data_IF_706448014256
#
_entry.id   IF_706448014256
#
_cell.length_a   1.000
_cell.length_b   1.000
_cell.length_c   1.000
_cell.angle_alpha   90.00
_cell.angle_beta   90.00
_cell.angle_gamma   90.00
#
_symmetry.space_group_name_H-M   'P 1'
#
loop_
_entity.id
_entity.type
_entity.pdbx_description
1 polymer ?
#
# COMPACT_ATOMS: atom_id res chain seq x y z
N UNK A 1 -6.47 -21.02 9.29
CA UNK A 1 -7.07 -19.73 8.87
C UNK A 1 -6.45 -18.74 7.88
N UNK A 2 -6.76 -18.42 6.78
CA UNK A 2 -5.74 -17.83 5.99
C UNK A 2 -5.80 -16.11 6.16
N UNK A 3 -4.97 -15.48 6.86
CA UNK A 3 -4.96 -13.97 7.50
C UNK A 3 -4.25 -13.62 5.46
N UNK A 4 -5.76 -12.78 5.20
CA UNK A 4 -5.69 -12.12 4.07
C UNK A 4 -4.83 -10.81 4.19
N UNK A 5 -4.13 -10.37 2.63
CA UNK A 5 -2.95 -8.94 2.58
C UNK A 5 -3.56 -8.11 3.85
N UNK A 6 -4.68 -7.61 2.65
CA UNK A 6 -5.59 -6.26 3.64
C UNK A 6 -5.63 -6.85 5.79
N UNK A 7 -5.70 -7.72 6.12
CA UNK A 7 -5.46 -8.34 7.16
C UNK A 7 -4.20 -7.69 8.08
N UNK A 8 -3.36 -8.18 7.40
CA UNK A 8 -1.72 -8.22 7.23
C UNK A 8 -1.96 -6.53 7.63
N UNK A 9 -1.85 -5.99 6.85
CA UNK A 9 -2.33 -4.39 6.67
C UNK A 9 -2.63 -3.81 7.60
N UNK A 10 -3.77 -4.20 7.81
CA UNK A 10 -4.80 -3.20 9.14
C UNK A 10 -3.97 -3.77 10.63
N UNK A 11 -3.73 -4.82 11.08
CA UNK A 11 -2.58 -5.08 11.98
C UNK A 11 -1.76 -4.11 12.25
N UNK A 12 -1.09 -4.24 10.77
CA UNK A 12 0.23 -3.09 11.33
C UNK A 12 0.12 -1.48 11.48
N UNK A 13 -1.02 -1.10 11.05
CA UNK A 13 -1.70 0.12 10.97
C UNK A 13 -2.37 0.07 12.71
N UNK A 14 -2.96 -0.81 13.04
CA UNK A 14 -3.22 -1.12 14.31
C UNK A 14 -2.22 -0.89 15.27
N UNK A 15 -1.28 -1.85 15.35
CA UNK A 15 0.46 -1.70 16.29
C UNK A 15 0.32 -0.23 15.91
N UNK A 16 0.99 0.84 14.33
CA UNK A 16 1.22 1.76 14.68
C UNK A 16 0.81 3.25 15.59
N UNK A 17 -0.95 2.59 15.41
CA UNK A 17 -1.33 4.32 16.34
C UNK A 17 -0.83 3.69 17.59
N UNK A 18 -1.51 2.60 18.37
CA UNK A 18 -1.10 2.31 19.51
C UNK A 18 0.50 2.45 19.70
N UNK A 19 1.89 1.93 19.00
CA UNK A 19 2.77 2.81 19.05
C UNK A 19 2.80 4.08 19.40
N UNK A 20 2.23 5.15 18.72
CA UNK A 20 2.19 6.87 17.94
C UNK A 20 1.67 7.25 19.58
N UNK A 21 0.38 6.40 20.18
CA UNK A 21 -0.19 7.11 21.32
C UNK A 21 0.77 6.77 22.92
N UNK A 22 1.33 5.71 23.31
CA UNK A 22 2.14 5.60 23.70
C UNK A 22 3.06 6.20 23.63
N UNK A 23 4.34 6.44 22.92
CA UNK A 23 5.22 7.33 22.20
C UNK A 23 5.31 8.89 22.72
N UNK A 24 3.77 9.56 22.54
CA UNK A 24 3.53 10.44 22.50
C UNK A 24 2.25 10.85 24.19
N UNK A 25 2.75 9.48 24.72
CA UNK A 25 1.88 10.18 26.25
C UNK A 25 0.22 10.34 25.81
N UNK A 26 0.07 10.31 24.86
CA UNK A 26 -1.86 10.59 24.30
C UNK A 26 -2.65 9.32 25.00
N UNK A 27 -3.65 9.37 25.25
CA UNK A 27 -4.99 9.24 25.61
C UNK A 27 -5.86 7.64 24.68
N UNK A 28 -6.26 7.09 25.02
CA UNK A 28 -6.77 6.27 24.07
C UNK A 28 -8.05 6.59 23.36
N UNK A 29 -8.56 7.57 24.07
CA UNK A 29 -10.00 8.45 23.66
C UNK A 29 -9.33 9.68 22.58
N UNK A 30 -8.41 9.48 22.43
CA UNK A 30 -7.66 10.55 21.15
C UNK A 30 -8.11 10.89 20.00
N UNK A 31 -9.03 12.28 19.93
CA UNK A 31 -9.77 12.14 18.28
C UNK A 31 -8.68 12.39 17.55
N UNK A 32 -8.62 11.74 16.29
CA UNK A 32 -7.48 11.97 15.31
C UNK A 32 -7.89 13.08 14.37
N UNK A 33 -8.11 13.81 13.57
CA UNK A 33 -8.07 14.49 11.62
C UNK A 33 -7.77 13.65 11.22
N UNK A 34 -8.53 14.17 9.67
CA UNK A 34 -7.94 13.05 8.63
C UNK A 34 -6.19 13.62 8.48
N UNK A 35 -6.25 14.68 8.53
CA UNK A 35 -4.76 15.42 8.21
C UNK A 35 -3.54 14.80 9.35
N UNK A 36 -3.70 14.49 10.27
CA UNK A 36 -3.38 13.68 11.39
C UNK A 36 -2.35 12.45 10.71
N UNK A 37 -3.81 11.82 10.27
CA UNK A 37 -3.95 10.67 9.74
C UNK A 37 -3.07 10.69 8.77
N UNK A 38 -2.71 11.40 7.90
CA UNK A 38 -2.53 11.48 6.17
C UNK A 38 -0.89 11.92 6.07
N UNK A 39 -1.04 13.13 7.22
CA UNK A 39 0.58 13.94 7.21
C UNK A 39 1.41 13.72 8.32
N UNK A 40 1.24 13.11 9.31
CA UNK A 40 2.07 12.71 10.53
C UNK A 40 3.20 11.32 9.92
N UNK A 41 4.13 11.06 10.19
CA UNK A 41 4.87 10.01 9.31
C UNK A 41 4.79 8.90 10.27
N UNK A 42 4.72 8.58 11.34
CA UNK A 42 4.87 7.46 12.59
C UNK A 42 2.81 7.37 12.51
N UNK A 43 1.88 7.54 11.78
CA UNK A 43 0.76 7.66 11.82
C UNK A 43 0.26 6.95 10.34
N UNK A 44 0.91 7.09 9.52
CA UNK A 44 0.82 7.64 7.64
C UNK A 44 -0.07 6.54 7.13
N UNK A 45 -1.96 6.67 6.91
CA UNK A 45 -2.30 5.53 6.32
C UNK A 45 -2.56 5.81 4.91
N UNK A 46 -2.42 4.90 4.09
CA UNK A 46 -2.71 5.51 2.55
C UNK A 46 -4.40 5.58 2.28
N UNK A 47 -4.22 6.32 1.41
CA UNK A 47 -6.22 6.62 0.87
C UNK A 47 -7.32 5.39 0.87
N UNK A 48 -6.33 4.35 0.41
CA UNK A 48 -7.17 2.53 0.41
C UNK A 48 -7.42 2.51 1.55
N UNK A 49 -6.48 2.30 2.53
CA UNK A 49 -6.36 1.51 3.76
C UNK A 49 -7.34 2.44 4.64
N UNK A 50 -7.34 3.75 4.30
CA UNK A 50 -8.15 4.51 5.25
C UNK A 50 -9.71 4.58 4.90
N UNK A 51 -10.03 4.60 3.74
CA UNK A 51 -11.50 4.20 3.37
C UNK A 51 -12.12 2.78 3.68
N UNK A 52 -10.96 1.87 3.67
CA UNK A 52 -11.28 0.53 4.23
C UNK A 52 -11.65 0.38 5.74
N UNK A 53 -10.85 1.09 6.18
CA UNK A 53 -10.67 0.99 7.66
C UNK A 53 -12.33 1.85 8.09
N UNK A 54 -12.71 3.07 7.37
CA UNK A 54 -13.75 3.76 8.26
C UNK A 54 -14.87 2.78 7.40
N UNK A 55 -14.90 2.26 6.56
CA UNK A 55 -15.86 1.58 6.03
C UNK A 55 -16.50 -0.04 6.83
N UNK A 56 -15.49 -0.30 7.40
CA UNK A 56 -15.43 -1.57 8.41
C UNK A 56 -16.23 -1.32 9.94
N UNK A 57 -15.04 0.03 10.15
CA UNK A 57 -15.65 0.48 11.90
C UNK A 57 -15.29 -0.47 12.34
N UNK A 58 -14.03 -1.29 11.98
CA UNK A 58 -13.27 -2.59 12.76
C UNK A 58 -12.14 -1.44 13.80
N UNK A 59 -11.68 -0.45 13.32
CA UNK A 59 -10.36 0.12 13.83
C UNK A 59 -10.69 1.41 14.33
N UNK A 60 -11.26 2.64 13.42
CA UNK A 60 -11.64 3.98 13.90
C UNK A 60 -13.11 3.87 13.78
N UNK A 61 -13.82 4.96 14.52
CA UNK A 61 -14.98 5.13 13.74
C UNK A 61 -15.14 6.77 14.35
N UNK A 62 -16.23 7.13 13.52
CA UNK A 62 -16.49 8.05 13.25
C UNK A 62 -17.10 8.91 13.77
N UNK A 63 -16.51 10.43 14.53
CA UNK A 63 -16.92 11.12 15.63
C UNK A 63 -17.77 12.33 14.63
N UNK A 64 -17.27 12.74 14.17
CA UNK A 64 -18.12 14.29 13.13
C UNK A 64 -17.44 14.47 11.88
N UNK A 65 -17.64 14.84 11.15
CA UNK A 65 -16.88 15.89 9.90
C UNK A 65 -15.29 15.03 10.05
N UNK A 66 -14.70 14.50 9.46
CA UNK A 66 -13.31 14.15 9.40
C UNK A 66 -12.70 14.41 9.93
N UNK A 67 -13.37 13.27 11.77
CA UNK A 67 -12.41 13.29 12.61
C UNK A 67 -13.09 11.58 13.26
N UNK A 68 -12.17 11.25 13.88
CA UNK A 68 -12.00 9.98 14.17
C UNK A 68 -11.53 9.79 15.40
N UNK A 69 -12.47 8.27 16.30
CA UNK A 69 -11.59 7.96 17.55
C UNK A 69 -11.02 6.21 17.18
N UNK A 70 -10.53 5.92 18.19
CA UNK A 70 -10.02 4.47 17.82
C UNK A 70 -11.67 3.50 18.60
N UNK A 71 -11.99 2.27 18.27
CA UNK A 71 -12.73 2.14 17.97
C UNK A 71 -13.05 1.07 19.78
N UNK A 72 -13.97 1.64 20.75
CA UNK A 72 -13.61 0.86 22.33
C UNK A 72 -13.36 -0.39 22.75
N UNK A 73 -13.74 -0.99 21.47
CA UNK A 73 -13.91 -2.86 21.96
C UNK A 73 -12.30 -2.93 21.80
N UNK A 74 -11.57 -2.73 21.11
CA UNK A 74 -9.62 -2.63 20.92
C UNK A 74 -9.16 -1.63 22.65
N UNK A 75 -9.92 -1.46 23.73
CA UNK A 75 -9.31 -0.52 24.78
C UNK A 75 -8.32 -1.66 25.27
N UNK A 76 -9.49 -3.20 25.70
CA UNK A 76 -7.95 -3.79 26.22
C UNK A 76 -6.79 -4.72 25.77
N UNK A 77 -6.93 -4.76 24.43
CA UNK A 77 -5.90 -5.18 23.38
C UNK A 77 -4.98 -3.45 23.22
N UNK A 78 -5.25 -2.44 23.33
CA UNK A 78 -4.33 -1.35 23.74
C UNK A 78 -3.58 -1.60 24.85
N UNK A 79 -4.04 -2.09 26.02
CA UNK A 79 -3.90 -1.73 27.47
C UNK A 79 -2.45 -2.72 27.52
N UNK A 80 -2.74 -4.23 27.03
CA UNK A 80 -2.12 -5.11 26.91
C UNK A 80 -0.44 -5.17 25.92
N UNK A 81 -1.26 -4.35 25.14
CA UNK A 81 0.40 -4.05 24.47
C UNK A 81 0.76 -2.62 25.07
N UNK A 82 0.28 -1.53 25.55
CA UNK A 82 1.35 -0.91 26.43
C UNK A 82 1.60 -1.05 27.80
N UNK A 83 1.53 -2.08 28.26
CA UNK A 83 1.50 -2.97 29.59
C UNK A 83 3.12 -3.35 28.78
N UNK A 84 3.24 -4.02 27.99
CA UNK A 84 4.87 -5.16 27.48
C UNK A 84 5.90 -3.85 26.80
N UNK A 85 4.91 -2.93 25.92
CA UNK A 85 5.89 -1.72 25.61
C UNK A 85 6.30 -0.95 26.01
N UNK A 86 5.84 0.23 27.41
CA UNK A 86 6.36 0.51 28.50
C UNK A 86 7.26 -0.33 29.65
N UNK A 87 7.31 -1.53 29.68
CA UNK A 87 7.99 -2.38 30.10
C UNK A 87 9.07 -3.03 29.83
N UNK A 88 9.87 -1.87 29.39
CA UNK A 88 11.51 -2.38 28.78
C UNK A 88 12.19 -2.42 29.38
N UNK A 89 12.26 -2.48 30.82
CA UNK A 89 13.47 -3.14 31.49
C UNK A 89 13.80 -4.57 31.13
N UNK A 90 15.10 -4.73 30.69
CA UNK A 90 15.82 -5.66 30.07
C UNK A 90 15.99 -5.38 28.77
N UNK A 91 15.24 -4.61 28.02
CA UNK A 91 14.95 -4.32 26.61
C UNK A 91 16.83 -4.68 25.85
N UNK A 92 17.49 -3.48 26.36
CA UNK A 92 18.68 -4.11 25.62
C UNK A 92 20.00 -5.68 25.58
N UNK A 93 19.54 -6.24 27.28
CA UNK A 93 19.94 -7.29 27.24
C UNK A 93 19.40 -8.70 26.26
N UNK A 94 17.89 -8.45 26.54
CA UNK A 94 17.23 -9.14 25.75
C UNK A 94 17.86 -9.08 24.43
N UNK A 95 17.50 -8.05 23.64
CA UNK A 95 18.29 -7.83 22.52
C UNK A 95 19.65 -7.89 22.05
N UNK A 96 20.16 -7.97 22.89
CA UNK A 96 21.78 -8.83 22.72
C UNK A 96 21.48 -9.97 22.60
N UNK A 97 21.22 -10.73 23.84
CA UNK A 97 20.90 -12.28 23.62
C UNK A 97 20.36 -12.89 22.30
N UNK A 98 19.34 -11.96 22.22
CA UNK A 98 18.51 -12.19 20.99
C UNK A 98 20.20 -12.44 19.43
N UNK A 99 20.77 -11.03 19.43
CA UNK A 99 20.79 -11.12 18.05
C UNK A 99 22.06 -11.99 18.18
N UNK A 100 22.70 -12.61 18.97
CA UNK A 100 23.95 -12.95 20.08
C UNK A 100 23.32 -14.51 19.32
N UNK A 101 22.30 -14.99 19.45
CA UNK A 101 21.44 -16.09 19.03
C UNK A 101 21.26 -16.22 17.70
N UNK A 102 20.98 -15.32 17.01
CA UNK A 102 20.76 -15.16 15.47
C UNK A 102 22.40 -15.01 14.60
N UNK A 103 23.14 -14.91 15.38
CA UNK A 103 24.77 -14.96 14.23
C UNK A 103 24.76 -16.25 14.66
N UNK A 104 24.40 -17.07 16.16
CA UNK A 104 24.84 -18.62 15.95
C UNK A 104 23.86 -19.31 14.87
N UNK A 105 22.77 -19.30 14.30
CA UNK A 105 21.70 -19.17 13.86
C UNK A 105 22.25 -19.76 12.50
N UNK A 106 22.96 -18.08 11.94
CA UNK A 106 23.45 -18.28 10.57
C UNK A 106 24.89 -18.78 10.29
N UNK A 107 25.19 -19.24 11.58
CA UNK A 107 26.73 -20.38 11.56
C UNK A 107 26.16 -21.54 11.33
N UNK A 108 25.10 -22.02 12.14
CA UNK A 108 24.71 -23.08 11.88
C UNK A 108 23.79 -24.02 10.76
N UNK A 109 23.23 -22.85 9.89
CA UNK A 109 22.96 -22.56 8.36
C UNK A 109 24.36 -22.57 7.52
N UNK A 110 25.03 -21.65 8.09
CA UNK A 110 26.48 -22.12 7.08
C UNK A 110 27.00 -23.69 6.94
N UNK A 111 27.07 -23.98 8.03
CA UNK A 111 27.55 -25.16 8.18
C UNK A 111 26.14 -26.78 8.11
N UNK A 112 25.14 -26.27 7.11
CA UNK A 112 23.61 -27.68 7.01
C UNK A 112 23.42 -28.15 8.49
N UNK A 113 23.56 -27.53 9.58
CA UNK A 113 23.46 -28.28 10.99
C UNK A 113 21.95 -27.43 11.02
N UNK A 114 20.80 -27.79 10.70
CA UNK A 114 19.49 -27.90 10.68
C UNK A 114 19.14 -27.65 11.75
N UNK A 115 19.67 -28.68 12.50
CA UNK A 115 18.89 -29.34 13.90
C UNK A 115 19.46 -28.62 15.08
N UNK A 116 20.69 -28.19 14.69
CA UNK A 116 20.83 -26.91 15.88
C UNK A 116 20.53 -25.69 15.62
N UNK A 117 20.41 -24.91 13.94
CA UNK A 117 19.36 -24.00 14.09
C UNK A 117 17.96 -24.26 14.48
N UNK A 118 17.91 -25.12 14.58
CA UNK A 118 15.84 -25.23 15.13
C UNK A 118 15.95 -25.55 16.52
N UNK A 119 16.84 -26.06 17.04
CA UNK A 119 17.43 -25.41 18.45
C UNK A 119 17.51 -24.31 19.00
N UNK A 120 18.25 -23.83 18.61
CA UNK A 120 18.50 -22.21 18.71
C UNK A 120 17.16 -21.34 18.55
N UNK A 121 16.69 -21.65 17.71
CA UNK A 121 15.35 -20.88 16.63
C UNK A 121 14.24 -20.93 18.14
N UNK A 122 13.58 -22.48 18.43
CA UNK A 122 13.22 -22.77 19.70
C UNK A 122 13.38 -21.75 20.87
N UNK A 123 14.78 -22.06 21.72
CA UNK A 123 14.95 -21.14 22.66
C UNK A 123 14.91 -19.91 22.30
N UNK A 124 15.01 -19.08 21.44
CA UNK A 124 15.01 -17.89 21.17
C UNK A 124 13.10 -17.16 21.06
N UNK A 125 12.25 -18.08 20.81
CA UNK A 125 10.79 -17.25 21.32
C UNK A 125 10.28 -16.64 22.01
N UNK A 126 10.56 -16.70 23.25
CA UNK A 126 9.94 -15.97 24.17
C UNK A 126 11.18 -14.62 24.47
N UNK A 127 12.36 -14.50 23.80
CA UNK A 127 12.80 -13.42 23.71
C UNK A 127 12.20 -12.68 22.42
N UNK A 128 12.46 -13.41 21.27
CA UNK A 128 11.35 -12.69 19.94
C UNK A 128 10.07 -12.18 20.38
N UNK A 129 9.38 -12.97 21.15
CA UNK A 129 7.81 -12.28 21.47
C UNK A 129 8.10 -10.72 22.71
N UNK A 130 8.67 -11.33 23.48
CA UNK A 130 9.09 -10.29 24.61
C UNK A 130 9.37 -8.67 23.50
N UNK A 131 10.61 -9.34 23.29
CA UNK A 131 11.59 -8.18 22.03
C UNK A 131 10.50 -7.38 21.31
N UNK A 132 9.50 -8.43 20.62
CA UNK A 132 8.38 -7.34 19.66
C UNK A 132 7.11 -6.65 20.66
N UNK A 133 6.94 -7.01 21.61
CA UNK A 133 6.27 -6.34 22.72
C UNK A 133 7.10 -5.09 22.96
N UNK A 134 8.29 -4.99 23.53
CA UNK A 134 8.98 -3.82 23.43
C UNK A 134 9.52 -2.66 22.63
N UNK A 135 9.20 -3.38 21.64
CA UNK A 135 9.55 -2.68 20.19
C UNK A 135 8.57 -2.09 19.18
N UNK A 136 7.48 -3.25 19.28
CA UNK A 136 6.09 -2.69 18.02
C UNK A 136 6.80 -2.36 16.74
N UNK A 137 7.50 -3.23 16.55
CA UNK A 137 8.13 -3.24 14.87
C UNK A 137 7.10 -3.56 14.06
N UNK A 138 6.88 -3.24 13.19
CA UNK A 138 6.15 -3.69 12.11
C UNK A 138 6.38 -5.12 10.93
N UNK A 139 5.75 -6.13 10.70
CA UNK A 139 6.41 -7.08 10.12
C UNK A 139 5.97 -7.06 8.63
N UNK A 140 6.59 -7.51 7.73
CA UNK A 140 6.16 -7.11 6.15
C UNK A 140 4.70 -8.05 6.00
N UNK A 141 4.23 -7.49 5.55
CA UNK A 141 2.61 -8.05 5.38
C UNK A 141 2.79 -9.86 4.99
N UNK A 142 3.24 -9.87 3.53
CA UNK A 142 3.54 -11.31 3.27
C UNK A 142 4.17 -12.33 4.06
N UNK A 143 4.87 -12.13 5.40
CA UNK A 143 4.89 -12.85 6.32
C UNK A 143 4.15 -13.25 7.49
N UNK A 144 3.12 -12.19 7.77
CA UNK A 144 1.72 -12.27 8.48
C UNK A 144 1.27 -13.32 7.69
N UNK A 145 0.73 -13.05 6.39
CA UNK A 145 0.26 -14.22 5.01
C UNK A 145 0.55 -15.24 5.66
N UNK A 146 1.61 -15.72 5.48
CA UNK A 146 1.96 -17.16 4.94
C UNK A 146 2.37 -17.53 6.18
N UNK A 147 2.51 -16.79 7.32
CA UNK A 147 2.59 -17.69 9.36
C UNK A 147 1.46 -17.53 9.00
N UNK A 148 0.32 -17.16 8.60
CA UNK A 148 -1.57 -17.69 9.40
C UNK A 148 -1.85 -17.10 10.58
N UNK A 149 -0.24 -16.38 11.49
CA UNK A 149 -0.26 -16.28 12.98
C UNK A 149 0.15 -14.74 12.60
N UNK A 150 -0.75 -13.64 13.81
CA UNK A 150 -0.19 -12.48 14.21
C UNK A 150 0.98 -12.27 15.21
N UNK A 151 2.01 -11.41 14.93
CA UNK A 151 2.96 -11.49 15.61
C UNK A 151 2.81 -11.21 17.16
N UNK A 152 1.70 -11.05 17.66
CA UNK A 152 1.16 -10.80 18.90
C UNK A 152 0.57 -12.40 19.71
N UNK A 153 1.09 -13.03 18.46
CA UNK A 153 0.54 -14.62 18.84
C UNK A 153 2.78 -15.10 19.03
N UNK A 154 3.14 -16.40 20.38
CA UNK A 154 4.33 -16.38 20.38
C UNK A 154 4.48 -17.47 19.02
N UNK A 155 3.80 -17.93 18.80
CA UNK A 155 4.01 -19.18 18.01
C UNK A 155 4.31 -18.54 16.46
N UNK A 156 3.98 -17.39 16.14
CA UNK A 156 4.65 -16.44 14.91
C UNK A 156 6.14 -16.83 14.86
N UNK A 157 6.75 -16.40 15.98
CA UNK A 157 8.16 -16.58 16.06
C UNK A 157 8.54 -18.09 15.82
N UNK A 158 7.90 -19.16 15.54
CA UNK A 158 8.46 -20.32 15.45
C UNK A 158 8.69 -20.91 14.14
N UNK A 159 10.05 -20.04 13.36
CA UNK A 159 10.27 -20.26 11.97
C UNK A 159 11.90 -18.90 11.68
N UNK A 160 12.34 -19.76 11.34
CA UNK A 160 13.89 -19.07 10.94
C UNK A 160 13.64 -18.11 10.58
N UNK A 161 12.40 -17.44 9.75
CA UNK A 161 12.20 -16.12 8.79
C UNK A 161 11.86 -15.13 9.72
N UNK A 162 11.33 -15.62 10.74
CA UNK A 162 10.41 -14.51 11.67
C UNK A 162 11.33 -13.97 12.65
N UNK A 163 12.41 -15.30 12.83
CA UNK A 163 13.55 -14.66 13.95
C UNK A 163 14.65 -13.56 13.03
N UNK A 164 14.84 -13.84 11.31
CA UNK A 164 15.84 -13.02 10.91
C UNK A 164 14.70 -11.63 10.13
N UNK A 165 13.64 -11.83 10.08
CA UNK A 165 13.04 -10.96 9.92
C UNK A 165 12.98 -9.66 11.07
N UNK A 166 12.73 -10.30 12.36
CA UNK A 166 13.12 -9.28 13.58
C UNK A 166 13.87 -9.16 14.34
N UNK A 167 15.47 -9.39 13.65
CA UNK A 167 16.62 -9.27 14.29
C UNK A 167 17.18 -7.80 12.92
N UNK A 168 16.69 -8.12 11.77
CA UNK A 168 16.84 -6.61 10.69
C UNK A 168 15.83 -6.18 10.98
N UNK A 169 14.26 -6.09 11.27
CA UNK A 169 13.35 -4.83 12.16
C UNK A 169 14.01 -4.02 13.58
N UNK A 170 14.77 -4.63 13.64
CA UNK A 170 15.40 -4.62 15.63
C UNK A 170 16.17 -3.54 15.09
N UNK A 171 17.01 -3.69 14.11
CA UNK A 171 18.80 -2.94 13.00
C UNK A 171 18.46 -2.01 12.78
N UNK A 172 17.39 -2.05 11.79
CA UNK A 172 16.69 -0.96 10.95
C UNK A 172 15.23 -1.20 10.39
N UNK A 173 14.38 -0.61 11.63
CA UNK A 173 13.12 -0.40 11.48
C UNK A 173 12.13 0.33 10.08
N UNK A 174 11.68 -0.44 9.66
CA UNK A 174 10.85 -0.10 8.53
C UNK A 174 10.58 1.77 8.62
N UNK A 175 10.85 2.02 7.15
CA UNK A 175 10.78 3.22 6.51
C UNK A 175 9.27 3.75 6.48
N UNK A 176 8.74 4.33 6.62
CA UNK A 176 7.24 4.85 6.16
C UNK A 176 7.21 5.31 5.14
N UNK A 177 6.50 4.41 3.98
CA UNK A 177 6.70 5.23 2.69
C UNK A 177 5.18 5.35 2.51
N UNK A 178 4.78 6.05 1.71
CA UNK A 178 3.27 6.78 0.77
C UNK A 178 3.14 5.92 -0.33
N UNK A 179 4.34 5.15 -0.49
CA UNK A 179 4.03 4.09 -1.78
C UNK A 179 3.55 4.87 -3.08
N UNK A 180 2.09 4.82 -3.58
CA UNK A 180 1.54 5.11 -4.46
C UNK A 180 0.47 6.12 -4.36
N UNK A 181 0.62 6.72 -2.65
CA UNK A 181 -0.23 7.94 -2.48
C UNK A 181 0.79 9.14 -3.15
N UNK A 182 1.70 8.56 -3.01
CA UNK A 182 2.74 10.05 -3.65
C UNK A 182 2.53 10.62 -5.74
N UNK A 183 1.59 9.50 -5.89
CA UNK A 183 1.15 10.22 -7.19
C UNK A 183 -0.39 9.82 -7.52
N UNK A 184 -1.26 9.71 -6.10
CA UNK A 184 -2.45 10.20 -6.07
C UNK A 184 -3.36 11.14 -6.57
N UNK A 185 -4.21 11.47 -7.63
CA UNK A 185 -5.17 12.02 -7.84
C UNK A 185 -4.21 13.39 -8.55
N UNK A 186 -3.46 13.30 -8.82
CA UNK A 186 -2.20 14.06 -9.71
C UNK A 186 -2.29 14.44 -10.75
N UNK A 187 -2.53 15.63 -11.61
CA UNK A 187 -2.80 15.57 -12.97
C UNK A 187 -1.45 15.00 -14.09
N UNK A 188 -2.21 14.51 -14.98
CA UNK A 188 -0.53 13.69 -16.01
C UNK A 188 -1.80 14.20 -17.49
N UNK A 189 -0.39 14.63 -18.07
CA UNK A 189 -0.62 15.32 -19.59
C UNK A 189 -0.73 13.48 -20.68
N UNK A 190 -2.54 13.64 -21.05
CA UNK A 190 -2.77 12.10 -21.88
C UNK A 190 -2.87 12.86 -23.27
N UNK A 191 -1.93 13.25 -23.95
CA UNK A 191 -2.10 13.46 -25.87
C UNK A 191 -1.60 12.35 -26.89
N UNK A 192 -3.18 11.95 -27.40
CA UNK A 192 -3.48 11.42 -28.21
C UNK A 192 -4.07 11.97 -29.61
N UNK A 193 -2.86 11.20 -31.04
CA UNK A 193 -3.61 11.67 -32.08
C UNK A 193 -4.98 11.43 -32.25
N UNK A 194 -5.29 11.95 -32.83
CA UNK A 194 -6.87 11.53 -33.38
C UNK A 194 -7.39 11.82 -35.19
N UNK A 195 -7.09 10.99 -35.47
CA UNK A 195 -7.39 10.93 -37.82
C UNK A 195 -8.34 11.77 -37.41
N UNK A 196 -9.79 11.38 -36.59
CA UNK A 196 -10.96 12.05 -36.89
C UNK A 196 -11.08 13.49 -37.21
N UNK A 197 -9.80 14.20 -36.11
CA UNK A 197 -9.61 15.81 -35.62
C UNK A 197 -8.36 15.77 -36.79
N UNK A 198 -7.88 15.16 -36.70
CA UNK A 198 -6.40 15.20 -37.81
C UNK A 198 -5.42 15.89 -37.17
N UNK A 199 -5.62 16.03 -35.58
CA UNK A 199 -4.57 16.85 -34.64
C UNK A 199 -4.40 15.91 -33.29
N UNK A 200 -3.66 16.49 -32.18
CA UNK A 200 -3.70 15.34 -30.99
C UNK A 200 -4.37 16.55 -30.54
N UNK A 201 -5.33 15.50 -29.23
CA UNK A 201 -6.09 15.82 -28.13
C UNK A 201 -5.53 15.90 -27.25
N UNK A 202 -4.87 16.70 -26.57
CA UNK A 202 -4.82 16.99 -25.38
C UNK A 202 -5.51 16.73 -23.94
N UNK A 203 -5.56 15.73 -23.72
CA UNK A 203 -6.58 15.31 -22.14
C UNK A 203 -5.20 14.64 -21.19
N UNK A 204 -6.61 14.96 -19.72
CA UNK A 204 -6.14 14.62 -18.94
C UNK A 204 -5.97 13.62 -18.28
N UNK A 205 -5.10 13.04 -17.42
CA UNK A 205 -5.68 11.89 -16.67
C UNK A 205 -5.32 11.82 -15.24
N UNK A 206 -5.83 10.96 -14.22
CA UNK A 206 -5.25 11.13 -13.05
C UNK A 206 -5.31 9.74 -12.58
N UNK A 207 -4.37 9.26 -11.41
CA UNK A 207 -4.57 7.73 -10.37
C UNK A 207 -5.64 8.01 -9.52
N UNK A 208 -6.56 7.33 -9.20
CA UNK A 208 -7.68 7.62 -8.12
C UNK A 208 -7.24 5.74 -7.56
N UNK A 209 -7.95 5.94 -6.19
CA UNK A 209 -7.47 4.96 -5.51
C UNK A 209 -8.13 3.37 -6.04
N UNK A 210 -8.94 3.47 -6.66
CA UNK A 210 -9.73 2.19 -7.49
C UNK A 210 -9.25 2.30 -8.98
N UNK A 211 -8.91 2.67 -9.58
CA UNK A 211 -8.77 3.09 -11.14
C UNK A 211 -7.84 4.24 -11.64
N UNK A 212 -8.57 5.06 -12.78
CA UNK A 212 -8.38 6.22 -13.51
C UNK A 212 -9.35 7.32 -13.50
N UNK A 213 -8.89 8.20 -13.32
CA UNK A 213 -10.13 9.27 -13.45
C UNK A 213 -9.84 10.69 -15.16
N UNK A 214 -10.43 10.17 -15.96
CA UNK A 214 -10.09 10.68 -17.00
C UNK A 214 -10.91 11.80 -17.79
N UNK A 215 -10.29 13.14 -18.08
CA UNK A 215 -10.83 14.03 -18.65
C UNK A 215 -10.52 14.46 -20.38
N UNK A 216 -11.80 13.89 -20.81
CA UNK A 216 -11.84 14.31 -22.56
C UNK A 216 -12.23 15.90 -22.36
N UNK A 217 -12.35 16.17 -23.72
CA UNK A 217 -12.11 17.73 -24.04
C UNK A 217 -13.44 17.84 -24.34
N UNK A 218 -15.00 17.30 -23.98
CA UNK A 218 -15.87 18.02 -23.20
C UNK A 218 -16.61 17.77 -22.27
N UNK A 219 -15.30 17.20 -21.58
CA UNK A 219 -15.73 16.58 -20.04
C UNK A 219 -15.39 18.13 -19.14
N UNK A 220 -15.83 19.06 -19.10
CA UNK A 220 -16.22 20.38 -18.36
C UNK A 220 -17.04 19.86 -16.88
N UNK A 221 -18.13 18.45 -17.31
CA UNK A 221 -18.49 17.83 -16.67
C UNK A 221 -18.23 17.27 -15.17
N UNK A 222 -18.29 18.27 -14.19
CA UNK A 222 -18.37 17.76 -12.74
C UNK A 222 -18.70 16.31 -12.16
N UNK A 223 -19.45 15.51 -12.68
CA UNK A 223 -19.95 14.56 -12.38
C UNK A 223 -19.28 13.32 -12.73
N UNK A 224 -18.49 13.00 -11.13
CA UNK A 224 -17.58 11.66 -10.94
C UNK A 224 -17.98 10.38 -12.00
N UNK A 225 -19.53 10.37 -12.04
CA UNK A 225 -19.69 9.08 -12.93
C UNK A 225 -18.77 8.84 -14.51
N UNK A 226 -18.89 10.30 -14.82
CA UNK A 226 -18.65 10.53 -16.64
C UNK A 226 -17.02 10.51 -16.84
N UNK A 227 -16.12 10.42 -15.35
CA UNK A 227 -14.88 10.69 -15.42
C UNK A 227 -13.94 9.51 -15.36
N UNK A 228 -14.83 8.72 -14.22
CA UNK A 228 -13.77 7.32 -13.63
C UNK A 228 -13.49 6.09 -14.68
N UNK A 229 -12.92 5.61 -14.19
CA UNK A 229 -12.13 4.27 -15.31
C UNK A 229 -11.71 3.41 -13.99
N UNK A 230 -12.11 1.97 -14.58
CA UNK A 230 -11.45 1.13 -13.53
C UNK A 230 -10.04 0.98 -14.25
N UNK A 231 -9.17 0.57 -12.60
CA UNK A 231 -7.83 0.22 -13.05
C UNK A 231 -7.00 -0.16 -14.78
N UNK A 232 -8.07 -1.26 -15.43
CA UNK A 232 -7.65 -1.30 -16.79
C UNK A 232 -8.30 -0.33 -18.00
N UNK A 233 -8.18 0.65 -17.26
CA UNK A 233 -8.73 1.96 -18.26
C UNK A 233 -10.01 2.17 -18.51
N UNK A 234 -11.03 0.83 -18.64
CA UNK A 234 -12.42 0.87 -18.80
C UNK A 234 -13.34 1.82 -18.37
N UNK A 235 -14.24 2.39 -18.82
CA UNK A 235 -15.07 3.38 -18.38
C UNK A 235 -14.72 4.83 -19.43
N UNK A 236 -14.79 5.49 -18.60
CA UNK A 236 -14.47 7.20 -19.29
C UNK A 236 -13.39 7.47 -20.11
N UNK A 237 -12.43 6.25 -20.46
CA UNK A 237 -11.16 6.87 -21.08
C UNK A 237 -11.87 5.75 -22.43
N UNK A 238 -11.87 4.84 -22.53
CA UNK A 238 -12.10 3.72 -23.51
C UNK A 238 -13.51 4.14 -23.94
N UNK A 239 -14.26 4.73 -23.67
CA UNK A 239 -15.50 5.39 -24.24
C UNK A 239 -15.26 6.48 -25.09
N UNK A 240 -14.31 7.51 -24.78
CA UNK A 240 -13.61 8.50 -25.37
C UNK A 240 -12.78 8.39 -26.67
N UNK A 241 -12.30 7.08 -26.68
CA UNK A 241 -11.51 6.20 -27.60
C UNK A 241 -12.43 5.77 -28.72
N UNK A 242 -13.40 5.26 -28.13
CA UNK A 242 -14.54 4.72 -29.16
C UNK A 242 -15.07 5.74 -29.93
N UNK A 243 -15.40 6.92 -28.87
CA UNK A 243 -16.67 7.88 -29.60
C UNK A 243 -15.71 8.70 -30.76
N UNK A 244 -14.60 8.81 -30.83
CA UNK A 244 -13.45 9.07 -31.56
C UNK A 244 -13.08 8.24 -32.56
N UNK A 245 -13.49 6.96 -32.59
CA UNK A 245 -13.10 5.43 -33.41
C UNK A 245 -11.28 5.81 -33.70
N UNK A 246 -10.82 6.25 -32.45
CA UNK A 246 -9.12 6.16 -32.47
C UNK A 246 -9.13 4.15 -32.59
N UNK A 247 -8.07 4.28 -32.75
CA UNK A 247 -7.59 2.33 -32.70
C UNK A 247 -6.16 2.55 -31.79
N UNK A 248 -6.61 1.49 -31.17
CA UNK A 248 -5.77 1.51 -29.75
C UNK A 248 -5.25 -0.14 -29.30
N UNK A 249 -4.54 -0.35 -29.16
CA UNK A 249 -3.69 -1.90 -28.89
C UNK A 249 -4.42 -2.73 -28.12
N UNK A 250 -4.78 -3.87 -28.30
CA UNK A 250 -5.83 -4.59 -27.57
C UNK A 250 -5.24 -4.88 -26.07
N UNK A 251 -4.01 -4.99 -25.89
CA UNK A 251 -3.62 -5.00 -25.07
C UNK A 251 -3.47 -3.99 -23.70
N UNK A 252 -3.90 -2.47 -24.49
CA UNK A 252 -4.02 -1.00 -23.79
C UNK A 252 -4.52 -1.73 -22.16
N UNK A 253 -5.91 -2.08 -22.15
CA UNK A 253 -6.40 -2.58 -20.91
C UNK A 253 -5.41 -3.24 -19.85
N UNK A 254 -4.34 -4.00 -20.44
CA UNK A 254 -3.47 -4.76 -19.29
C UNK A 254 -2.43 -4.26 -19.05
N UNK A 255 -1.93 -3.17 -19.82
CA UNK A 255 -0.88 -2.15 -19.69
C UNK A 255 -1.40 -1.19 -18.49
N UNK A 256 -2.51 -0.09 -18.74
CA UNK A 256 -3.41 0.13 -17.74
C UNK A 256 -2.96 -0.09 -16.58
N UNK A 257 -3.82 -1.48 -16.68
CA UNK A 257 -3.89 -2.18 -14.92
C UNK A 257 -2.77 -2.16 -14.32
N UNK A 258 -1.62 -2.74 -15.26
CA UNK A 258 -0.62 -3.20 -14.34
C UNK A 258 0.51 -1.79 -14.36
N UNK A 259 0.45 -1.05 -14.73
CA UNK A 259 0.95 0.19 -14.60
C UNK A 259 0.20 1.10 -13.37
N UNK A 260 -1.14 1.05 -12.83
CA UNK A 260 -1.98 1.43 -12.41
C UNK A 260 -1.48 0.54 -10.87
N UNK A 261 -1.56 -0.66 -10.80
CA UNK A 261 -0.84 -1.91 -9.35
C UNK A 261 0.65 -1.56 -9.10
N UNK A 262 1.89 -0.99 -10.30
CA UNK A 262 3.02 -0.48 -9.89
C UNK A 262 2.98 0.47 -9.60
N UNK A 263 2.29 1.76 -9.66
CA UNK A 263 2.32 2.86 -9.34
C UNK A 263 1.80 3.02 -8.01
N UNK A 264 0.93 2.07 -7.12
CA UNK A 264 0.13 1.91 -6.26
C UNK A 264 0.93 1.42 -4.84
N UNK A 265 2.16 0.49 -5.22
CA UNK A 265 2.92 -0.47 -4.78
C UNK A 265 4.24 0.23 -4.61
N UNK A 266 4.79 0.94 -5.49
CA UNK A 266 6.26 1.50 -5.81
C UNK A 266 6.07 2.99 -4.98
N UNK A 267 7.30 3.17 -4.94
CA UNK A 267 7.66 4.79 -4.82
C UNK A 267 7.43 5.50 -6.09
N UNK A 268 6.94 5.39 -7.03
CA UNK A 268 6.59 6.27 -8.01
C UNK A 268 6.23 7.47 -7.71
N UNK A 269 7.35 8.64 -8.60
CA UNK A 269 6.99 9.62 -8.56
C UNK A 269 5.87 10.10 -9.40
N UNK A 270 5.31 11.41 -9.55
CA UNK A 270 4.51 11.15 -10.64
C UNK A 270 4.76 12.24 -12.12
N UNK A 271 6.08 12.19 -11.79
CA UNK A 271 7.37 12.46 -13.39
C UNK A 271 7.41 11.70 -14.02
N UNK A 272 7.72 10.00 -12.76
CA UNK A 272 7.96 8.76 -13.49
C UNK A 272 6.28 8.09 -13.93
N UNK A 273 5.53 8.17 -13.36
CA UNK A 273 4.31 7.90 -13.71
C UNK A 273 3.75 8.64 -15.32
N UNK A 274 3.92 9.75 -15.08
CA UNK A 274 3.58 11.26 -16.19
C UNK A 274 4.21 10.04 -17.42
N UNK A 275 5.53 9.50 -17.54
CA UNK A 275 6.46 9.31 -18.51
C UNK A 275 5.16 8.09 -19.17
N UNK A 276 5.52 7.10 -18.20
CA UNK A 276 4.42 5.88 -18.53
C UNK A 276 3.43 6.31 -18.90
N UNK A 277 2.35 7.40 -18.68
CA UNK A 277 1.31 7.61 -19.30
C UNK A 277 1.68 8.09 -20.60
N UNK A 278 2.46 8.69 -21.02
CA UNK A 278 3.06 9.28 -21.79
C UNK A 278 3.48 8.39 -23.30
N UNK A 279 4.24 7.40 -22.84
CA UNK A 279 4.05 6.24 -23.50
C UNK A 279 3.32 5.88 -23.76
N UNK A 280 2.35 5.50 -23.17
CA UNK A 280 0.85 4.84 -24.09
C UNK A 280 0.06 5.93 -24.73
N UNK A 281 0.68 6.76 -24.27
CA UNK A 281 -0.61 7.76 -25.26
C UNK A 281 0.18 7.86 -27.07
N UNK A 282 1.50 8.10 -26.87
CA UNK A 282 2.14 7.76 -28.18
C UNK A 282 2.34 6.58 -28.60
N UNK A 283 2.05 5.22 -27.86
CA UNK A 283 1.58 3.93 -28.63
C UNK A 283 0.46 4.29 -29.07
N UNK A 284 -0.59 4.66 -28.36
CA UNK A 284 -2.34 4.71 -29.28
C UNK A 284 -1.82 5.63 -30.09
N UNK A 285 -1.31 6.69 -30.42
CA UNK A 285 -1.09 7.45 -31.40
C UNK A 285 -0.68 7.30 -32.48
N UNK A 286 0.56 6.09 -32.18
CA UNK A 286 1.46 5.24 -33.67
C UNK A 286 0.36 4.38 -34.23
N UNK A 287 -0.50 3.62 -33.32
CA UNK A 287 -1.61 2.83 -33.94
C UNK A 287 -2.43 3.33 -34.85
N UNK A 288 -3.12 4.53 -34.18
CA UNK A 288 -3.90 5.34 -35.29
C UNK A 288 -3.73 6.12 -36.04
N UNK A 289 -2.43 6.88 -36.45
CA UNK A 289 -1.66 7.27 -37.41
C UNK A 289 -1.43 6.23 -38.69
N UNK A 290 -1.22 4.83 -37.58
CA UNK A 290 -0.98 3.45 -39.12
C UNK A 290 -2.34 3.20 -39.19
N UNK A 291 -3.51 3.79 -39.11
CA UNK A 291 -4.36 3.08 -39.64
C UNK A 291 -5.02 3.62 -41.26
N UNK A 292 -4.84 2.58 -42.12
CA UNK A 292 -4.97 2.54 -43.56
C UNK A 292 -6.31 4.17 -44.45
N UNK A 293 -5.73 4.59 -45.62
CA UNK A 293 -6.53 5.98 -45.44
C UNK A 293 -8.15 5.38 -45.90
N UNK A 294 -8.15 3.93 -46.48
CA UNK A 294 -10.08 4.05 -46.48
C UNK A 294 -10.74 3.61 -45.47
N UNK A 295 -9.97 3.45 -44.12
CA UNK A 295 -11.05 3.44 -43.10
C UNK A 295 -11.05 4.77 -42.25
N UNK A 296 -9.67 5.69 -42.55
CA UNK A 296 -9.92 6.49 -42.37
C UNK A 296 -11.09 7.49 -43.16
N UNK A 297 -11.60 7.74 -44.40
CA UNK A 297 -12.04 8.24 -45.64
C UNK A 297 -13.52 7.92 -44.80
N UNK A 298 -13.74 6.69 -43.66
CA UNK A 298 -15.47 6.30 -43.48
C UNK A 298 -16.03 7.07 -42.53
N UNK A 299 -14.84 7.15 -41.60
CA UNK A 299 -15.34 7.92 -40.34
C UNK A 299 -15.17 9.31 -40.17
N UNK A 300 -15.55 9.96 -41.43
CA UNK A 300 -16.43 11.56 -41.80
C UNK A 300 -17.94 11.57 -42.23
N UNK A 301 -17.90 10.25 -42.61
CA UNK A 301 -19.81 9.95 -42.47
C UNK A 301 -20.59 10.57 -41.29
#
# INVERSE_FOLDING_TARGET
>A
MIIERIDSRIYNLKIRVYKYLIDNNLSFDKIFTITELQDIPSLYFRHIDFLYIIQTNLFFVNHNNNTYYLNPRLFQDFQAIKNNYINKHNFNIIKTNFLNAYEQIKEAIKKENYSEMNIIVNSQLNNAYALYGMSLVEFPEYMIENSGLYPSNINFFNHIHMIEDLAELLSKPITYSKKGDINLYQEMSFKIYTDRWKHFDNYKIKRSFDGWIFYGLMNNLTELNNTNCNKDGTGALIQALEHDSVNYPKSLSFALEHLWERADEDNMSINELNKYIEDLAEWISKIESSKPKFLSDMAIM
#
